data_IF_343350388743
#
_entry.id   IF_343350388743
#
_cell.length_a   1.000
_cell.length_b   1.000
_cell.length_c   1.000
_cell.angle_alpha   90.00
_cell.angle_beta   90.00
_cell.angle_gamma   90.00
#
_symmetry.space_group_name_H-M   'P 1'
#
loop_
_entity.id
_entity.type
_entity.pdbx_description
1 polymer ?
#
# COMPACT_ATOMS: atom_id res chain seq x y z
N UNK A 1 13.12 35.00 -17.96
CA UNK A 1 13.72 35.71 -18.68
C UNK A 1 14.69 36.06 -19.71
N UNK A 2 15.79 34.91 -19.63
CA UNK A 2 16.76 34.59 -20.55
C UNK A 2 16.64 33.64 -21.82
N UNK A 3 14.88 33.10 -21.89
CA UNK A 3 15.15 31.87 -22.80
C UNK A 3 15.01 32.89 -24.45
N UNK A 4 14.30 33.96 -24.33
CA UNK A 4 14.19 35.26 -25.60
C UNK A 4 15.54 35.89 -25.91
N UNK A 5 16.91 35.58 -25.17
CA UNK A 5 18.01 36.12 -25.59
C UNK A 5 18.81 35.07 -26.40
N UNK A 6 18.47 33.74 -26.28
CA UNK A 6 18.75 32.71 -27.03
C UNK A 6 19.01 32.38 -28.56
N UNK A 7 19.84 32.51 -29.26
CA UNK A 7 19.56 32.12 -30.96
C UNK A 7 18.30 30.82 -31.19
N UNK A 8 17.85 31.16 -32.12
CA UNK A 8 16.95 29.76 -32.71
C UNK A 8 17.39 28.58 -32.29
N UNK A 9 18.80 28.25 -33.09
CA UNK A 9 19.40 26.76 -32.57
C UNK A 9 19.06 26.62 -31.34
N UNK A 10 19.91 27.52 -30.64
CA UNK A 10 19.93 27.14 -28.83
C UNK A 10 18.86 26.71 -28.07
N UNK A 11 17.61 27.38 -28.62
CA UNK A 11 16.46 27.42 -27.88
C UNK A 11 15.75 25.33 -28.58
N UNK A 12 16.09 25.30 -29.45
CA UNK A 12 15.69 24.10 -30.04
C UNK A 12 16.47 22.99 -29.63
N UNK A 13 18.02 22.93 -29.18
CA UNK A 13 19.09 22.19 -28.57
C UNK A 13 18.82 21.79 -27.01
N UNK A 14 18.37 22.96 -26.67
CA UNK A 14 17.48 22.40 -24.80
C UNK A 14 16.57 21.93 -24.97
N UNK A 15 15.01 22.31 -25.62
CA UNK A 15 13.85 21.66 -25.98
C UNK A 15 14.24 19.64 -26.39
N UNK A 16 15.16 19.56 -26.96
CA UNK A 16 15.82 18.38 -27.49
C UNK A 16 16.40 17.55 -26.41
N UNK A 17 17.46 17.93 -25.89
CA UNK A 17 17.97 17.61 -24.39
C UNK A 17 16.98 17.34 -23.01
N UNK A 18 15.96 18.04 -23.15
CA UNK A 18 15.21 17.88 -21.94
C UNK A 18 13.97 16.69 -22.29
N UNK A 19 13.67 16.71 -23.78
CA UNK A 19 13.01 15.26 -24.36
C UNK A 19 13.66 14.09 -24.27
N UNK A 20 14.76 14.30 -24.67
CA UNK A 20 15.48 12.50 -24.59
C UNK A 20 16.08 13.04 -23.18
N UNK A 21 16.66 13.76 -22.24
CA UNK A 21 16.46 12.84 -20.94
C UNK A 21 14.88 12.93 -20.04
N UNK A 22 13.73 13.06 -20.47
CA UNK A 22 12.68 12.85 -20.23
C UNK A 22 12.26 11.16 -20.84
N UNK A 23 12.47 10.97 -21.84
CA UNK A 23 12.47 9.98 -22.25
C UNK A 23 13.05 8.84 -21.52
N UNK A 24 14.82 9.33 -21.29
CA UNK A 24 15.58 8.12 -20.44
C UNK A 24 14.55 7.56 -19.34
N UNK A 25 14.55 9.06 -18.53
CA UNK A 25 13.54 9.38 -17.16
C UNK A 25 12.36 7.97 -17.34
N UNK A 26 11.53 8.15 -18.37
CA UNK A 26 10.44 7.30 -18.43
C UNK A 26 10.42 5.96 -18.42
N UNK A 27 11.55 5.71 -19.33
CA UNK A 27 12.09 4.15 -19.41
C UNK A 27 12.68 3.63 -18.35
N UNK A 28 13.24 5.00 -17.73
CA UNK A 28 13.71 4.04 -16.26
C UNK A 28 12.41 3.40 -15.13
N UNK A 29 11.44 4.75 -15.22
CA UNK A 29 10.60 4.37 -14.58
C UNK A 29 9.61 3.09 -14.64
N UNK A 30 9.45 2.75 -16.09
CA UNK A 30 8.09 1.84 -16.32
C UNK A 30 9.08 0.42 -16.27
N UNK A 31 10.66 0.05 -16.40
CA UNK A 31 11.48 -0.49 -16.48
C UNK A 31 11.95 -1.37 -14.85
N UNK A 32 11.11 0.16 -13.65
CA UNK A 32 11.83 0.34 -12.36
C UNK A 32 10.57 -1.20 -11.96
N UNK A 33 11.26 -1.55 -10.69
CA UNK A 33 10.25 -2.66 -9.87
C UNK A 33 9.29 -1.53 -9.40
N UNK A 34 8.21 -3.09 -8.96
CA UNK A 34 6.42 -2.46 -8.56
C UNK A 34 7.09 -1.58 -7.12
N UNK A 35 6.40 -0.05 -7.06
CA UNK A 35 6.32 0.59 -5.60
C UNK A 35 5.82 0.02 -4.67
N UNK A 36 4.97 -0.69 -4.78
CA UNK A 36 4.01 -1.28 -3.51
C UNK A 36 3.90 -3.07 -3.89
N UNK A 37 4.66 -3.53 -2.56
CA UNK A 37 4.29 -5.20 -2.64
C UNK A 37 2.99 -5.54 -1.65
N UNK A 38 2.05 -6.16 -2.96
CA UNK A 38 0.86 -6.79 -2.05
C UNK A 38 1.52 -8.17 -1.50
N UNK A 39 0.81 -8.19 0.02
CA UNK A 39 0.77 -9.42 0.37
C UNK A 39 -1.00 -9.41 0.84
N UNK A 40 -1.33 -10.60 0.26
CA UNK A 40 -2.67 -10.96 0.25
C UNK A 40 -2.29 -12.48 1.35
N UNK A 41 -2.77 -11.76 3.02
CA UNK A 41 -3.70 -12.88 3.62
C UNK A 41 -4.53 -13.45 3.20
N UNK A 42 -5.18 -15.19 3.31
CA UNK A 42 -6.02 -15.67 2.98
C UNK A 42 -6.13 -16.14 4.41
N UNK A 43 -7.35 -15.91 5.28
CA UNK A 43 -7.61 -17.25 6.48
C UNK A 43 -8.23 -18.30 6.21
N UNK A 44 -7.15 -19.64 5.87
CA UNK A 44 -7.47 -20.90 5.68
C UNK A 44 -8.60 -21.22 7.59
N UNK A 45 -9.74 -21.57 6.87
CA UNK A 45 -10.64 -22.28 8.03
C UNK A 45 -11.48 -21.56 8.64
N UNK A 46 -12.47 -21.07 8.21
CA UNK A 46 -13.42 -19.91 8.90
C UNK A 46 -13.92 -20.70 10.08
N UNK A 47 -14.02 -21.80 10.00
CA UNK A 47 -15.05 -22.81 11.35
C UNK A 47 -14.23 -23.09 12.32
N UNK A 48 -12.78 -23.16 11.96
CA UNK A 48 -12.20 -23.37 13.30
C UNK A 48 -11.57 -21.82 13.94
N UNK A 49 -11.78 -21.08 13.66
CA UNK A 49 -11.23 -19.56 14.00
C UNK A 49 -12.28 -18.70 14.64
N UNK A 50 -13.51 -19.11 14.83
CA UNK A 50 -14.41 -18.21 15.04
C UNK A 50 -14.51 -17.58 16.97
N UNK A 51 -13.03 -17.14 17.41
CA UNK A 51 -13.25 -17.29 18.58
C UNK A 51 -11.69 -17.02 19.29
N UNK A 52 -10.98 -15.77 18.44
CA UNK A 52 -9.57 -16.17 19.04
C UNK A 52 -9.02 -14.78 18.04
N UNK A 53 -8.13 -13.67 18.44
CA UNK A 53 -7.42 -12.80 18.19
C UNK A 53 -7.07 -13.59 16.63
N UNK A 54 -7.08 -12.61 15.77
CA UNK A 54 -6.52 -12.64 14.39
C UNK A 54 -4.73 -12.38 14.34
N UNK A 55 -4.01 -13.36 14.30
CA UNK A 55 -2.71 -12.83 14.13
C UNK A 55 -2.03 -13.34 13.01
N UNK A 56 -1.77 -11.73 12.40
CA UNK A 56 -1.32 -12.03 10.55
C UNK A 56 0.55 -11.37 11.50
N UNK A 57 1.25 -12.22 10.57
CA UNK A 57 2.57 -12.07 10.78
C UNK A 57 2.98 -11.35 9.20
N UNK A 58 3.54 -10.14 9.17
CA UNK A 58 4.47 -9.76 8.50
C UNK A 58 5.80 -10.15 7.93
N UNK A 59 5.81 -9.86 6.52
CA UNK A 59 7.46 -10.48 6.20
C UNK A 59 8.12 -9.17 6.89
N UNK A 60 9.79 -9.49 6.57
CA UNK A 60 10.72 -8.79 7.32
C UNK A 60 10.50 -6.92 6.18
N UNK A 61 10.76 -6.31 7.10
CA UNK A 61 10.50 -5.24 6.45
C UNK A 61 11.67 -4.16 7.15
N UNK A 62 12.20 -4.09 6.01
CA UNK A 62 13.93 -2.98 6.01
C UNK A 62 13.55 -1.65 6.07
N UNK A 63 14.30 -1.37 6.38
CA UNK A 63 14.54 0.71 6.28
C UNK A 63 14.20 1.42 4.89
N UNK A 64 14.15 0.59 3.95
CA UNK A 64 13.68 1.16 2.54
C UNK A 64 11.93 1.10 2.44
N UNK A 65 11.27 0.45 3.73
CA UNK A 65 9.83 0.38 3.74
C UNK A 65 9.37 0.65 4.64
N UNK A 66 9.48 2.55 3.94
CA UNK A 66 9.05 3.67 5.19
C UNK A 66 7.75 3.70 5.32
N UNK A 67 6.39 2.80 4.69
CA UNK A 67 4.87 2.86 4.67
C UNK A 67 4.67 1.62 4.77
N UNK A 68 3.88 0.93 5.73
CA UNK A 68 2.72 -0.11 5.91
C UNK A 68 1.39 -0.04 5.86
N UNK A 69 0.55 -0.60 4.79
CA UNK A 69 -0.55 -0.05 4.63
C UNK A 69 -1.48 -1.44 4.99
N UNK A 70 -1.90 -1.59 5.86
CA UNK A 70 -3.05 -3.09 5.92
C UNK A 70 -5.06 -2.49 5.72
N UNK A 71 -4.95 -3.35 5.01
CA UNK A 71 -6.21 -3.39 4.39
C UNK A 71 -7.21 -4.83 4.94
N UNK A 72 -8.47 -4.26 5.12
CA UNK A 72 -8.82 -5.82 5.66
C UNK A 72 -10.32 -6.14 4.61
N UNK A 73 -10.52 -7.10 3.91
CA UNK A 73 -11.41 -7.13 2.64
C UNK A 73 -13.04 -8.07 3.98
N UNK A 74 -13.78 -8.00 4.36
CA UNK A 74 -14.55 -8.85 4.97
C UNK A 74 -15.34 -9.05 3.65
N UNK A 75 -16.02 -10.54 3.75
CA UNK A 75 -17.06 -11.00 2.63
C UNK A 75 -18.15 -11.82 4.14
N UNK A 76 -19.38 -11.74 3.79
CA UNK A 76 -20.78 -11.99 4.78
C UNK A 76 -21.41 -12.49 3.92
N UNK A 77 -21.89 -13.10 3.89
CA UNK A 77 -23.35 -13.72 3.19
C UNK A 77 -24.35 -13.50 3.69
N UNK A 78 -24.68 -12.54 4.52
CA UNK A 78 -25.75 -12.00 5.47
C UNK A 78 -26.05 -10.68 4.67
N UNK A 79 -27.40 -10.54 4.28
CA UNK A 79 -28.11 -9.70 3.52
C UNK A 79 -28.14 -8.33 4.48
N UNK A 80 -28.20 -8.25 5.29
CA UNK A 80 -28.27 -7.14 6.46
C UNK A 80 -27.35 -6.05 6.16
N UNK A 81 -27.57 -4.76 6.92
CA UNK A 81 -26.51 -4.09 7.60
C UNK A 81 -25.49 -4.43 8.10
N UNK A 82 -24.14 -4.98 8.09
CA UNK A 82 -23.36 -5.69 9.46
C UNK A 82 -22.42 -4.17 9.67
N UNK A 83 -22.07 -3.95 11.07
CA UNK A 83 -21.90 -3.04 11.51
C UNK A 83 -20.95 -4.01 12.64
N UNK A 84 -19.98 -3.93 12.75
CA UNK A 84 -19.14 -4.43 14.04
C UNK A 84 -17.37 -3.69 14.32
N UNK A 85 -17.44 -3.76 15.54
CA UNK A 85 -16.05 -2.63 16.09
C UNK A 85 -15.11 -4.10 16.26
N UNK A 86 -14.03 -3.85 15.63
CA UNK A 86 -12.72 -4.33 15.90
C UNK A 86 -11.72 -4.09 16.77
N UNK A 87 -11.47 -4.77 17.56
CA UNK A 87 -10.04 -4.00 18.21
C UNK A 87 -8.31 -4.36 17.07
N UNK A 88 -7.87 -3.84 16.58
CA UNK A 88 -6.68 -4.24 16.17
C UNK A 88 -5.13 -3.55 17.04
N UNK A 89 -4.29 -5.01 17.09
CA UNK A 89 -3.15 -4.35 18.05
C UNK A 89 -2.33 -4.99 16.59
N UNK A 90 -1.15 -4.14 17.07
CA UNK A 90 -0.21 -4.14 16.27
C UNK A 90 1.17 -3.67 17.27
N UNK A 91 2.06 -5.18 17.23
CA UNK A 91 3.01 -5.27 17.44
C UNK A 91 4.67 -5.14 16.40
N UNK A 92 5.35 -3.99 16.94
CA UNK A 92 6.73 -3.70 16.01
C UNK A 92 7.62 -4.46 17.00
N UNK A 93 7.99 -5.43 16.46
CA UNK A 93 9.45 -6.52 17.09
C UNK A 93 10.60 -5.50 16.36
N UNK A 94 11.45 -4.55 17.26
CA UNK A 94 12.73 -3.71 16.44
C UNK A 94 14.15 -4.17 17.18
N UNK A 95 14.98 -5.33 16.36
CA UNK A 95 15.85 -6.05 17.02
C UNK A 95 17.49 -4.89 17.52
N UNK A 96 17.12 -3.66 17.20
CA UNK A 96 18.21 -2.71 17.17
C UNK A 96 17.40 -1.68 18.50
N UNK A 97 16.38 -1.88 19.02
CA UNK A 97 16.21 -1.21 20.41
C UNK A 97 16.02 -1.79 21.17
N UNK A 98 16.73 -1.12 22.35
CA UNK A 98 16.50 -2.16 23.86
C UNK A 98 14.92 -2.34 24.47
N UNK A 99 14.48 -1.87 24.17
CA UNK A 99 12.88 -1.93 24.43
C UNK A 99 12.20 -2.73 23.06
N UNK A 100 12.55 -3.75 23.13
CA UNK A 100 12.56 -4.73 21.59
C UNK A 100 11.02 -4.99 20.91
N UNK A 101 9.90 -4.31 21.75
CA UNK A 101 8.28 -4.72 21.59
C UNK A 101 7.61 -3.38 21.87
N UNK A 102 7.03 -2.55 20.75
CA UNK A 102 6.11 -1.67 20.72
C UNK A 102 4.85 -1.98 20.22
N UNK A 103 3.77 -1.86 21.25
CA UNK A 103 2.93 -1.90 20.98
C UNK A 103 1.40 -1.07 20.70
N UNK A 104 0.75 -0.90 19.72
CA UNK A 104 -0.32 -0.31 19.32
C UNK A 104 -1.58 -0.80 19.17
N UNK A 105 -2.30 -0.32 19.75
CA UNK A 105 -3.69 -0.48 19.81
C UNK A 105 -4.82 0.36 19.29
N UNK A 106 -5.74 -0.12 18.46
CA UNK A 106 -6.83 0.83 17.46
C UNK A 106 -8.01 0.30 17.42
N UNK A 107 -8.94 1.15 18.07
CA UNK A 107 -10.74 0.43 17.71
C UNK A 107 -11.33 0.88 15.53
N UNK A 108 -11.60 -0.17 15.07
CA UNK A 108 -12.21 0.57 13.71
C UNK A 108 -13.72 -0.25 13.78
N UNK A 109 -14.01 0.29 13.10
CA UNK A 109 -16.08 0.19 12.87
C UNK A 109 -15.95 -0.32 11.61
N UNK A 110 -16.24 -1.58 10.86
CA UNK A 110 -16.40 -2.11 10.33
C UNK A 110 -17.60 -1.94 9.62
N UNK A 111 -17.82 -1.95 8.32
CA UNK A 111 -19.25 -1.25 7.88
C UNK A 111 -19.38 -2.11 6.37
N UNK A 112 -20.14 -3.23 5.99
CA UNK A 112 -20.26 -3.68 5.04
C UNK A 112 -21.51 -3.28 4.40
N UNK A 113 -21.22 -3.11 2.56
CA UNK A 113 -22.23 -2.74 1.98
C UNK A 113 -22.85 -4.02 1.06
N UNK A 114 -23.95 -4.23 0.92
CA UNK A 114 -24.74 -4.92 -0.40
C UNK A 114 -23.79 -5.07 -1.61
N UNK A 115 -22.94 -6.41 -1.72
CA UNK A 115 -21.94 -6.29 -3.21
C UNK A 115 -23.19 -6.32 -3.89
N UNK A 116 -23.48 -5.31 -4.79
CA UNK A 116 -24.58 -5.74 -5.97
C UNK A 116 -23.58 -6.41 -7.13
N UNK A 117 -23.94 -8.04 -7.66
CA UNK A 117 -23.00 -8.64 -8.51
C UNK A 117 -23.22 -8.08 -9.45
N UNK A 118 -22.81 -7.49 -10.49
CA UNK A 118 -23.00 -7.20 -11.97
C UNK A 118 -22.39 -7.92 -12.63
N UNK A 119 -22.97 -9.13 -12.73
CA UNK A 119 -22.80 -10.14 -14.08
C UNK A 119 -22.29 -8.87 -15.35
N UNK A 120 -21.22 -9.48 -15.64
CA UNK A 120 -21.53 -8.82 -17.35
C UNK A 120 -20.84 -10.48 -17.87
#
# INVERSE_FOLDING_TARGET
MRLYALHKRQIVAVFALFFICLLITTLIGIAGPSVIQPNNYKLENPQKQLSGPYKLKSDYLDTFHQRLWLTMKTITDNNDEFRQSINVTISINNPSLPSNLQTYERQRIIHCQKQVSNKK
#
